data_IF_908886630464
#
_entry.id   IF_908886630464
#
_cell.length_a   1.000
_cell.length_b   1.000
_cell.length_c   1.000
_cell.angle_alpha   90.00
_cell.angle_beta   90.00
_cell.angle_gamma   90.00
#
_symmetry.space_group_name_H-M   'P 1'
#
loop_
_entity.id
_entity.type
_entity.pdbx_description
1 polymer ?
#
# COMPACT_ATOMS: atom_id res chain seq x y z
N UNK A 1 -7.35 -16.34 -7.01
CA UNK A 1 -8.50 -15.73 -7.90
C UNK A 1 -7.72 -14.34 -9.12
N UNK A 2 -8.09 -14.50 -10.10
CA UNK A 2 -7.67 -13.75 -10.91
C UNK A 2 -9.52 -12.91 -11.84
N UNK A 3 -9.61 -11.82 -11.52
CA UNK A 3 -11.02 -11.03 -12.20
C UNK A 3 -10.81 -10.09 -13.33
N UNK A 4 -11.23 -9.96 -13.97
CA UNK A 4 -11.25 -8.90 -15.25
C UNK A 4 -12.47 -8.46 -15.68
N UNK A 5 -12.80 -7.21 -16.40
CA UNK A 5 -13.54 -6.79 -17.32
C UNK A 5 -13.30 -7.92 -18.80
N UNK A 6 -14.44 -7.82 -19.34
CA UNK A 6 -14.48 -8.57 -20.51
C UNK A 6 -14.11 -7.69 -21.90
N UNK A 7 -14.37 -6.12 -21.58
CA UNK A 7 -14.77 -5.72 -22.69
C UNK A 7 -13.17 -4.43 -22.70
N UNK A 8 -13.04 -4.52 -21.08
CA UNK A 8 -11.87 -3.87 -21.15
C UNK A 8 -10.68 -4.21 -20.31
N UNK A 9 -10.21 -5.52 -20.88
CA UNK A 9 -9.14 -6.52 -19.92
C UNK A 9 -8.46 -5.98 -18.93
N UNK A 10 -7.75 -4.63 -19.33
CA UNK A 10 -6.66 -3.70 -18.36
C UNK A 10 -7.32 -3.32 -17.09
N UNK A 11 -8.68 -3.14 -16.62
CA UNK A 11 -9.50 -3.27 -15.22
C UNK A 11 -9.26 -5.23 -14.99
N UNK A 12 -8.57 -4.99 -14.13
CA UNK A 12 -8.47 -6.29 -13.32
C UNK A 12 -8.13 -6.36 -12.05
N UNK A 13 -8.65 -7.42 -11.24
CA UNK A 13 -7.58 -7.47 -9.78
C UNK A 13 -7.39 -9.13 -9.61
N UNK A 14 -6.22 -8.83 -8.53
CA UNK A 14 -5.44 -10.43 -7.79
C UNK A 14 -6.25 -10.84 -6.56
N UNK A 15 -6.94 -11.42 -6.38
CA UNK A 15 -7.67 -11.48 -4.90
C UNK A 15 -6.88 -13.01 -4.45
N UNK A 16 -6.80 -13.21 -3.12
CA UNK A 16 -6.01 -13.71 -2.53
C UNK A 16 -6.58 -14.20 -1.09
N UNK A 17 -5.94 -15.33 -0.47
CA UNK A 17 -6.94 -15.99 0.80
C UNK A 17 -6.84 -17.39 1.11
N UNK A 18 -7.18 -17.70 2.19
CA UNK A 18 -7.21 -19.09 2.54
C UNK A 18 -7.98 -20.19 2.06
N UNK A 19 -9.45 -19.52 1.40
CA UNK A 19 -10.01 -20.08 0.81
C UNK A 19 -10.48 -19.72 -0.24
N UNK A 20 -11.14 -20.53 -1.38
CA UNK A 20 -12.03 -19.76 -3.00
C UNK A 20 -12.51 -18.45 -2.40
N UNK A 21 -13.31 -18.96 -1.19
CA UNK A 21 -14.42 -17.53 -1.38
C UNK A 21 -13.30 -16.37 -0.89
N UNK A 22 -12.51 -16.56 0.44
CA UNK A 22 -12.01 -15.50 0.55
C UNK A 22 -11.22 -14.71 -0.58
N UNK A 23 -10.68 -15.89 -1.49
CA UNK A 23 -10.19 -14.82 -2.44
C UNK A 23 -10.82 -14.39 -3.58
N UNK A 24 -12.00 -14.68 -3.47
CA UNK A 24 -13.15 -14.54 -4.46
C UNK A 24 -13.06 -12.58 -3.96
N UNK A 25 -13.93 -12.85 -2.86
CA UNK A 25 -14.00 -11.42 -1.82
C UNK A 25 -13.05 -10.92 -1.77
N UNK A 26 -11.87 -10.77 -2.16
CA UNK A 26 -10.51 -10.37 -1.93
C UNK A 26 -10.29 -9.16 -3.59
N UNK A 27 -10.28 -10.43 -4.56
CA UNK A 27 -11.13 -9.76 -6.17
C UNK A 27 -11.51 -8.95 -6.48
N UNK A 28 -12.64 -9.30 -5.50
CA UNK A 28 -14.19 -8.31 -5.68
C UNK A 28 -13.65 -6.70 -5.39
N UNK A 29 -13.50 -6.95 -4.00
CA UNK A 29 -12.80 -5.72 -3.26
C UNK A 29 -11.91 -5.09 -3.54
N UNK A 30 -10.88 -5.66 -4.33
CA UNK A 30 -9.85 -4.91 -4.95
C UNK A 30 -10.29 -4.27 -6.29
N UNK A 31 -11.12 -5.14 -6.97
CA UNK A 31 -11.64 -4.40 -8.40
C UNK A 31 -12.59 -4.08 -8.10
N UNK A 32 -12.97 -3.56 -7.27
CA UNK A 32 -13.77 -2.07 -6.89
C UNK A 32 -13.17 -1.21 -6.14
N UNK A 33 -12.60 -1.32 -5.42
CA UNK A 33 -11.82 -0.50 -4.71
C UNK A 33 -10.89 0.14 -5.96
N UNK A 34 -10.41 -0.49 -7.36
CA UNK A 34 -9.49 0.21 -8.34
C UNK A 34 -10.48 1.17 -9.14
N UNK A 35 -11.82 0.27 -9.23
CA UNK A 35 -12.86 0.99 -10.63
C UNK A 35 -13.38 2.71 -9.36
N UNK A 36 -13.92 2.45 -8.38
CA UNK A 36 -14.57 3.60 -7.13
C UNK A 36 -12.96 4.91 -7.44
N UNK A 37 -12.14 4.79 -7.10
CA UNK A 37 -10.80 5.31 -7.65
C UNK A 37 -10.36 5.82 -8.49
N UNK A 38 -11.17 5.57 -9.83
CA UNK A 38 -10.78 5.48 -10.86
C UNK A 38 -8.94 5.18 -11.27
N UNK A 39 -8.76 4.52 -10.36
CA UNK A 39 -6.91 3.89 -10.71
C UNK A 39 -7.10 3.22 -11.65
N UNK A 40 -7.98 2.44 -12.70
CA UNK A 40 -7.82 1.88 -13.97
C UNK A 40 -7.32 3.06 -15.16
N UNK A 41 -7.99 4.32 -14.80
CA UNK A 41 -8.21 5.51 -16.06
C UNK A 41 -8.70 4.91 -17.12
N UNK A 42 -10.25 3.93 -16.45
CA UNK A 42 -11.15 3.29 -17.24
C UNK A 42 -11.66 4.27 -18.28
N UNK A 43 -11.77 5.40 -18.21
CA UNK A 43 -12.33 6.73 -19.15
C UNK A 43 -11.12 6.63 -20.47
N UNK A 44 -9.83 6.79 -20.18
CA UNK A 44 -8.57 6.64 -21.00
C UNK A 44 -8.97 5.69 -22.27
N UNK A 45 -9.55 4.39 -21.88
CA UNK A 45 -10.04 3.52 -22.81
C UNK A 45 -11.48 3.33 -23.27
N UNK A 46 -12.29 4.14 -22.78
CA UNK A 46 -13.49 4.39 -23.12
C UNK A 46 -13.39 5.18 -24.21
N UNK A 47 -12.89 6.53 -24.10
CA UNK A 47 -12.07 7.28 -24.95
C UNK A 47 -12.97 8.63 -24.29
N UNK A 48 -12.82 9.59 -25.37
CA UNK A 48 -12.98 11.24 -25.05
C UNK A 48 -14.15 11.62 -24.86
N UNK A 49 -15.23 10.63 -25.30
CA UNK A 49 -16.70 10.85 -25.12
C UNK A 49 -17.13 11.07 -24.13
N UNK A 50 -16.35 9.53 -22.72
CA UNK A 50 -16.70 9.58 -21.43
C UNK A 50 -15.78 10.19 -20.94
N UNK A 51 -14.36 10.18 -20.81
CA UNK A 51 -13.37 10.57 -20.60
C UNK A 51 -14.24 12.15 -19.94
N UNK A 52 -14.69 12.94 -21.18
CA UNK A 52 -15.03 14.23 -20.64
C UNK A 52 -16.38 14.90 -20.70
N UNK A 53 -16.73 13.78 -19.62
CA UNK A 53 -18.49 14.22 -18.94
C UNK A 53 -18.71 14.80 -18.25
N UNK A 54 -19.01 15.10 -17.04
CA UNK A 54 -19.74 15.62 -16.32
C UNK A 54 -17.90 15.91 -15.59
N UNK A 55 -17.04 15.06 -15.02
CA UNK A 55 -16.20 14.62 -14.20
C UNK A 55 -15.25 14.10 -15.20
N UNK A 56 -13.50 14.56 -14.92
CA UNK A 56 -13.00 13.49 -16.16
C UNK A 56 -12.69 12.71 -14.46
N UNK A 57 -11.73 12.57 -13.36
CA UNK A 57 -11.58 12.15 -12.61
C UNK A 57 -12.44 11.09 -11.53
N UNK A 58 -13.23 12.12 -11.33
CA UNK A 58 -14.40 11.79 -9.78
C UNK A 58 -15.04 13.19 -9.72
N UNK A 59 -16.70 12.90 -9.10
CA UNK A 59 -17.71 13.74 -9.84
C UNK A 59 -17.43 15.08 -8.70
N UNK A 60 -16.81 14.89 -7.48
CA UNK A 60 -16.58 15.98 -6.86
C UNK A 60 -15.01 16.81 -6.87
N UNK A 61 -14.42 16.23 -8.15
CA UNK A 61 -12.68 16.84 -8.32
C UNK A 61 -13.39 19.01 -8.76
N UNK A 62 -12.04 19.76 -8.15
CA UNK A 62 -12.14 20.91 -8.57
C UNK A 62 -10.66 21.17 -9.82
N UNK A 63 -11.45 22.06 -10.67
CA UNK A 63 -10.36 22.44 -11.44
C UNK A 63 -10.09 24.01 -11.22
N UNK A 64 -8.69 24.23 -11.47
CA UNK A 64 -7.85 25.50 -11.12
C UNK A 64 -7.59 26.01 -12.00
N UNK A 65 -7.90 26.71 -12.94
CA UNK A 65 -7.28 27.49 -13.83
C UNK A 65 -6.01 28.41 -13.87
N UNK A 66 -4.91 27.85 -14.94
CA UNK A 66 -3.98 28.88 -14.36
C UNK A 66 -3.83 30.50 -15.20
N UNK A 67 -3.87 31.10 -14.26
CA UNK A 67 -4.26 32.48 -14.61
C UNK A 67 -3.15 32.98 -15.06
N UNK A 68 -1.35 32.67 -14.54
CA UNK A 68 -0.49 33.40 -14.56
C UNK A 68 0.35 32.36 -14.69
N UNK A 69 1.40 32.14 -15.49
CA UNK A 69 2.32 30.91 -15.49
C UNK A 69 3.56 30.78 -14.57
N UNK A 70 3.77 31.70 -13.66
CA UNK A 70 4.61 32.05 -12.85
C UNK A 70 4.48 31.37 -11.45
N UNK A 71 2.39 31.39 -11.03
CA UNK A 71 1.76 31.63 -9.95
C UNK A 71 1.01 30.80 -9.74
N UNK A 72 1.02 29.80 -8.77
CA UNK A 72 0.57 28.74 -8.14
C UNK A 72 -1.24 29.17 -8.30
N UNK A 73 -2.11 28.16 -8.24
CA UNK A 73 -3.38 28.78 -7.66
C UNK A 73 -3.50 28.63 -6.55
N UNK A 74 -4.80 29.92 -5.91
CA UNK A 74 -4.96 29.72 -4.64
C UNK A 74 -5.84 28.20 -4.30
N UNK A 75 -5.60 27.85 -3.00
CA UNK A 75 -7.25 26.44 -2.49
C UNK A 75 -6.32 25.47 -3.15
N UNK A 76 -5.05 25.55 -3.71
CA UNK A 76 -4.61 23.81 -3.70
C UNK A 76 -3.60 23.44 -2.74
N UNK A 77 -3.59 22.20 -1.82
CA UNK A 77 -2.86 21.86 -0.61
C UNK A 77 -2.97 22.96 0.45
N UNK A 78 -2.41 22.22 1.49
CA UNK A 78 -2.16 23.74 2.60
C UNK A 78 -0.70 23.28 3.01
N UNK A 79 -0.46 24.31 3.96
CA UNK A 79 1.30 24.59 4.71
C UNK A 79 1.94 23.32 4.87
N UNK A 80 1.18 22.44 5.44
CA UNK A 80 1.58 21.07 5.47
C UNK A 80 2.26 20.10 4.27
N UNK A 81 1.58 20.52 3.65
CA UNK A 81 1.52 19.56 2.29
C UNK A 81 2.75 20.39 1.50
N UNK A 82 2.73 21.86 1.20
CA UNK A 82 3.14 22.56 0.63
C UNK A 82 4.51 22.15 1.57
N UNK A 83 4.86 22.48 2.51
CA UNK A 83 6.52 22.38 2.74
C UNK A 83 7.16 20.66 2.57
N UNK A 84 5.70 19.76 2.59
CA UNK A 84 6.37 18.44 2.35
C UNK A 84 6.62 18.11 0.85
N UNK A 85 5.55 18.16 -0.12
CA UNK A 85 5.89 18.57 -1.63
C UNK A 85 6.79 19.66 -2.42
N UNK A 86 6.88 20.74 -1.85
CA UNK A 86 7.70 21.43 -2.40
C UNK A 86 8.64 22.49 -1.25
N UNK A 87 9.35 21.96 -0.44
CA UNK A 87 9.84 22.35 0.17
C UNK A 87 11.40 23.77 -0.30
N UNK A 88 11.63 23.29 -1.45
CA UNK A 88 12.50 24.28 -2.68
C UNK A 88 11.90 25.55 -2.96
N UNK A 89 10.39 25.17 -3.17
CA UNK A 89 9.78 26.24 -3.88
C UNK A 89 9.93 26.33 -5.42
N UNK A 90 10.11 25.34 -6.21
CA UNK A 90 9.94 25.06 -6.90
C UNK A 90 9.22 24.62 -7.93
N UNK A 91 8.11 24.02 -7.43
CA UNK A 91 6.90 23.98 -8.43
C UNK A 91 6.01 25.37 -8.80
N UNK A 92 5.94 24.48 -10.25
CA UNK A 92 5.36 25.91 -11.21
C UNK A 92 3.76 24.94 -11.71
N UNK A 93 2.70 25.82 -12.14
CA UNK A 93 1.77 25.22 -12.28
C UNK A 93 1.71 24.20 -13.61
N UNK A 94 2.69 24.68 -14.25
CA UNK A 94 2.54 23.68 -15.44
C UNK A 94 3.22 21.76 -14.69
N UNK A 95 3.91 21.56 -13.56
CA UNK A 95 4.10 20.51 -13.23
C UNK A 95 2.77 20.14 -12.48
N UNK A 96 2.19 20.85 -12.20
CA UNK A 96 0.63 19.96 -11.54
C UNK A 96 -0.61 19.96 -12.51
N UNK A 97 -0.16 20.19 -13.64
CA UNK A 97 -1.22 19.94 -14.77
C UNK A 97 -1.66 18.63 -15.46
N UNK A 98 -2.78 18.08 -15.09
CA UNK A 98 -3.19 16.55 -15.16
C UNK A 98 -2.95 16.76 -17.25
N UNK A 99 -1.36 16.10 -17.15
CA UNK A 99 -1.71 15.33 -18.54
C UNK A 99 -1.88 14.27 -19.40
N UNK A 100 -2.40 13.55 -18.37
CA UNK A 100 -2.70 12.17 -18.90
C UNK A 100 -4.24 12.01 -19.56
N UNK A 101 -5.08 13.19 -18.71
CA UNK A 101 -6.62 13.19 -19.39
C UNK A 101 -6.54 13.72 -20.17
N UNK A 102 -5.60 14.58 -21.22
CA UNK A 102 -5.98 15.28 -22.24
C UNK A 102 -6.61 16.52 -21.73
N UNK A 103 -6.82 17.25 -20.47
CA UNK A 103 -7.93 18.29 -20.51
C UNK A 103 -6.47 19.29 -19.73
N UNK A 104 -5.35 19.35 -20.60
CA UNK A 104 -4.35 20.26 -19.82
C UNK A 104 -5.16 22.33 -20.13
N UNK A 105 -5.42 22.62 -20.71
CA UNK A 105 -6.38 24.17 -21.37
C UNK A 105 -6.87 24.18 -20.01
N UNK A 106 -7.76 23.47 -18.86
CA UNK A 106 -8.50 23.61 -17.94
C UNK A 106 -7.89 23.75 -16.74
N UNK A 107 -6.64 23.39 -16.53
CA UNK A 107 -5.46 23.92 -15.48
C UNK A 107 -5.52 23.10 -14.82
N UNK A 108 -5.01 23.09 -13.57
CA UNK A 108 -4.78 21.74 -12.96
C UNK A 108 -6.43 21.37 -12.19
N UNK A 109 -6.59 20.00 -11.81
CA UNK A 109 -7.80 18.88 -11.23
C UNK A 109 -7.17 19.04 -10.16
N UNK A 110 -7.84 19.20 -9.15
CA UNK A 110 -7.50 18.07 -7.47
C UNK A 110 -8.63 17.89 -6.97
N UNK A 111 -8.15 16.48 -6.16
CA UNK A 111 -8.82 15.49 -5.17
C UNK A 111 -9.48 16.86 -4.30
N UNK A 112 -10.73 16.52 -3.63
CA UNK A 112 -10.92 17.00 -2.14
C UNK A 112 -10.72 16.17 -0.91
N UNK A 113 -9.37 15.95 -0.42
CA UNK A 113 -9.01 15.38 0.69
C UNK A 113 -9.60 16.07 1.90
N UNK A 114 -10.14 15.32 3.09
CA UNK A 114 -10.59 16.05 4.47
C UNK A 114 -9.18 15.30 5.48
N UNK A 115 -8.69 16.43 5.82
CA UNK A 115 -7.82 16.69 6.62
C UNK A 115 -8.10 16.00 8.13
N UNK A 116 -7.64 14.99 8.59
CA UNK A 116 -8.21 14.30 9.82
C UNK A 116 -7.84 14.85 10.84
N UNK A 117 -7.51 15.69 11.21
CA UNK A 117 -6.89 16.84 12.28
C UNK A 117 -7.96 17.58 12.88
N UNK A 118 -8.73 18.07 11.83
CA UNK A 118 -9.36 19.53 12.03
C UNK A 118 -11.07 19.20 10.96
N UNK A 119 -10.64 18.15 10.05
CA UNK A 119 -12.18 17.76 9.08
C UNK A 119 -12.02 18.97 7.82
N UNK A 120 -11.12 19.87 7.76
CA UNK A 120 -10.93 20.82 6.72
C UNK A 120 -10.75 19.82 5.20
N UNK A 121 -11.38 20.81 4.04
CA UNK A 121 -10.89 20.10 3.09
C UNK A 121 -9.80 20.68 2.20
N UNK A 122 -9.01 19.58 1.95
CA UNK A 122 -7.95 20.29 1.39
C UNK A 122 -7.76 19.67 -0.24
N UNK A 123 -7.54 20.59 -1.36
CA UNK A 123 -7.50 20.56 -2.91
C UNK A 123 -6.43 19.68 -3.21
N UNK A 124 -6.08 18.41 -3.43
CA UNK A 124 -4.68 17.37 -3.81
C UNK A 124 -4.39 17.50 -5.24
N UNK A 125 -3.53 18.17 -5.77
CA UNK A 125 -3.51 17.87 -7.27
C UNK A 125 -3.76 16.44 -7.38
N UNK A 126 -4.08 16.20 -9.00
CA UNK A 126 -4.21 14.43 -9.27
C UNK A 126 -2.75 14.06 -9.61
N UNK A 127 -1.90 14.93 -10.68
CA UNK A 127 -0.39 14.57 -10.78
C UNK A 127 0.27 14.50 -9.72
N UNK A 128 0.15 14.88 -8.25
CA UNK A 128 0.63 14.50 -7.49
C UNK A 128 0.69 12.96 -6.72
N UNK A 129 -0.77 12.91 -6.09
CA UNK A 129 -1.65 11.61 -6.48
C UNK A 129 -0.89 10.64 -7.18
N UNK A 130 -1.40 10.67 -8.74
CA UNK A 130 -1.07 9.35 -9.25
C UNK A 130 0.66 9.36 -10.16
N UNK A 131 1.28 9.99 -9.04
CA UNK A 131 2.76 10.33 -9.77
C UNK A 131 3.62 8.78 -9.38
N UNK A 132 3.36 7.89 -8.99
CA UNK A 132 4.38 6.72 -8.91
C UNK A 132 3.04 5.28 -9.26
N UNK A 133 2.06 5.61 -9.88
CA UNK A 133 1.14 4.62 -10.53
C UNK A 133 0.69 3.44 -9.98
N UNK A 134 0.27 3.61 -8.38
CA UNK A 134 0.95 2.72 -7.18
C UNK A 134 -0.87 3.23 -6.44
N UNK A 135 -1.11 1.77 -5.81
CA UNK A 135 -2.42 1.97 -5.49
C UNK A 135 -2.15 1.77 -3.61
N UNK A 136 -1.20 2.34 -3.31
CA UNK A 136 -0.70 2.64 -1.96
C UNK A 136 -1.56 3.51 -1.33
N UNK A 137 -2.57 3.09 -0.07
CA UNK A 137 -3.40 3.91 0.66
C UNK A 137 -5.15 3.66 -0.06
N UNK A 138 -5.06 2.98 -1.11
CA UNK A 138 -6.08 2.69 -1.45
C UNK A 138 -6.75 1.62 -1.17
N UNK A 139 -7.75 1.91 -0.84
CA UNK A 139 -8.77 0.74 -0.27
C UNK A 139 -10.39 0.63 -0.22
N UNK A 140 -11.01 -1.12 0.11
CA UNK A 140 -12.19 -0.74 0.15
C UNK A 140 -12.75 -1.51 1.12
N UNK A 141 -14.32 -1.51 2.05
CA UNK A 141 -14.37 -2.07 2.40
C UNK A 141 -15.91 -2.21 2.69
N UNK A 142 -16.63 -3.77 4.04
CA UNK A 142 -18.22 -3.05 3.95
C UNK A 142 -18.40 -2.52 4.63
N UNK A 143 -17.79 -0.90 5.64
CA UNK A 143 -18.08 -0.49 6.28
C UNK A 143 -17.28 0.84 5.65
N UNK A 144 -17.01 1.75 5.87
CA UNK A 144 -16.40 3.08 5.88
C UNK A 144 -15.16 2.57 6.47
N UNK A 145 -14.92 2.64 8.09
CA UNK A 145 -13.98 2.66 8.95
C UNK A 145 -13.18 0.95 8.80
N UNK A 146 -13.68 -0.11 7.71
CA UNK A 146 -13.25 -1.17 7.34
C UNK A 146 -12.36 -0.54 5.74
N UNK A 147 -12.56 0.28 5.25
CA UNK A 147 -11.69 0.42 4.12
C UNK A 147 -10.63 1.44 4.96
N UNK A 148 -10.75 2.38 5.78
CA UNK A 148 -9.91 3.41 6.24
C UNK A 148 -8.74 2.68 6.87
N UNK A 149 -9.40 1.67 8.20
CA UNK A 149 -8.32 0.34 8.44
C UNK A 149 -7.53 -0.07 7.51
N UNK A 150 -8.04 -0.40 6.66
CA UNK A 150 -7.27 -1.03 5.29
C UNK A 150 -6.22 -0.29 4.67
N UNK A 151 -6.47 0.67 3.98
CA UNK A 151 -6.26 1.75 3.53
C UNK A 151 -4.52 2.70 4.45
N UNK A 152 -4.92 2.89 6.09
CA UNK A 152 -3.79 2.98 6.64
C UNK A 152 -2.95 2.27 7.17
N UNK A 153 -3.56 0.81 7.33
CA UNK A 153 -2.68 -0.33 7.82
C UNK A 153 -1.82 -0.38 6.53
N UNK A 154 -2.16 -0.34 4.75
CA UNK A 154 -1.24 -0.70 3.95
C UNK A 154 -0.37 0.60 3.67
N UNK A 155 -0.67 1.81 4.36
CA UNK A 155 0.34 2.88 3.81
C UNK A 155 1.15 2.25 5.65
N UNK A 156 1.04 1.87 6.56
CA UNK A 156 1.91 1.63 7.49
C UNK A 156 3.00 0.41 6.82
N UNK A 157 2.69 -0.83 6.19
CA UNK A 157 3.16 -1.82 5.78
C UNK A 157 4.19 -1.07 4.75
N UNK A 158 3.97 0.06 4.23
CA UNK A 158 4.78 0.15 2.82
C UNK A 158 6.08 1.22 3.82
N UNK A 159 5.49 1.59 4.58
CA UNK A 159 6.63 2.91 5.34
C UNK A 159 7.75 1.65 6.09
N UNK A 160 7.04 0.83 6.37
CA UNK A 160 7.97 -0.12 8.12
C UNK A 160 8.55 -0.85 6.87
N UNK A 161 8.08 -1.46 6.09
CA UNK A 161 8.91 -2.38 4.92
C UNK A 161 10.24 -1.14 4.58
N UNK A 162 9.88 -0.30 3.58
CA UNK A 162 10.78 0.67 2.87
C UNK A 162 12.14 1.18 4.14
N UNK A 163 11.38 1.56 5.66
CA UNK A 163 12.49 1.57 6.62
C UNK A 163 13.44 0.89 6.81
N UNK A 164 12.80 -0.92 7.02
CA UNK A 164 13.71 -1.98 7.63
C UNK A 164 14.86 -2.28 6.10
N UNK A 165 14.24 -2.06 5.14
CA UNK A 165 15.19 -2.55 3.80
C UNK A 165 16.27 -1.25 3.73
N UNK A 166 15.75 -0.15 3.97
CA UNK A 166 17.22 0.86 3.74
C UNK A 166 17.79 0.59 5.05
N UNK A 167 17.49 0.51 5.98
CA UNK A 167 18.21 0.59 7.40
C UNK A 167 19.13 -0.66 7.59
N UNK A 168 18.77 -1.58 6.76
CA UNK A 168 18.92 -2.93 6.79
C UNK A 168 18.63 -3.79 8.16
N UNK A 169 17.66 -3.44 9.08
CA UNK A 169 16.87 -3.79 10.16
C UNK A 169 17.00 -5.23 10.44
N UNK A 170 17.47 -5.81 11.38
CA UNK A 170 17.92 -7.19 11.83
C UNK A 170 16.55 -7.61 12.29
N UNK A 171 15.04 -8.08 12.45
CA UNK A 171 14.38 -8.34 12.65
C UNK A 171 14.16 -9.25 13.73
N UNK A 172 13.70 -9.38 15.07
CA UNK A 172 13.20 -10.76 15.81
C UNK A 172 12.45 -11.40 15.37
N UNK A 173 12.77 -12.70 15.53
CA UNK A 173 12.11 -14.18 14.66
C UNK A 173 10.67 -14.13 15.64
N UNK A 174 9.04 -14.31 15.07
CA UNK A 174 8.07 -14.32 15.96
C UNK A 174 8.34 -15.60 16.95
N UNK A 175 8.36 -16.31 18.19
CA UNK A 175 8.39 -17.18 19.32
C UNK A 175 7.07 -18.12 18.83
N UNK A 176 7.41 -19.40 18.57
CA UNK A 176 7.13 -20.55 18.26
C UNK A 176 5.83 -20.59 19.03
N UNK A 177 5.64 -20.58 20.55
CA UNK A 177 4.55 -19.92 21.26
C UNK A 177 3.45 -19.45 20.77
N UNK A 178 4.12 -18.58 20.08
CA UNK A 178 2.91 -17.42 19.53
C UNK A 178 1.91 -17.94 18.09
N UNK A 179 3.26 -18.34 17.55
CA UNK A 179 2.85 -19.11 15.87
C UNK A 179 1.78 -20.55 16.72
N UNK A 180 2.03 -20.66 17.54
CA UNK A 180 0.77 -22.44 17.95
C UNK A 180 -0.71 -21.26 18.24
N UNK A 181 -0.61 -20.69 18.38
CA UNK A 181 -2.04 -20.05 18.58
C UNK A 181 -2.94 -19.39 17.13
N UNK A 182 -2.08 -20.37 16.23
CA UNK A 182 -2.72 -19.78 15.32
C UNK A 182 -2.68 -20.92 14.08
N UNK A 183 -2.98 -21.62 14.49
CA UNK A 183 -3.04 -23.45 13.95
C UNK A 183 -3.06 -23.43 12.22
N UNK A 184 -4.16 -22.81 11.68
CA UNK A 184 -4.34 -22.88 10.32
C UNK A 184 -3.42 -22.16 9.89
N UNK A 185 -3.06 -20.89 10.09
CA UNK A 185 -1.31 -20.28 9.27
C UNK A 185 -0.58 -21.07 9.34
N UNK A 186 -0.01 -21.38 10.67
CA UNK A 186 0.88 -22.74 10.86
C UNK A 186 0.58 -23.76 9.81
N UNK A 187 -0.57 -24.31 9.36
CA UNK A 187 -0.62 -25.47 8.58
C UNK A 187 -0.16 -24.92 7.04
N UNK A 188 -0.60 -23.65 7.10
CA UNK A 188 -0.49 -23.26 5.30
C UNK A 188 1.31 -23.11 5.38
N UNK A 189 2.10 -22.09 6.22
CA UNK A 189 3.37 -22.42 6.40
C UNK A 189 3.94 -23.69 6.50
N UNK A 190 3.36 -24.95 6.88
CA UNK A 190 4.34 -26.44 6.78
C UNK A 190 4.41 -26.96 5.28
N UNK A 191 2.97 -26.41 4.92
CA UNK A 191 2.28 -27.12 3.02
C UNK A 191 3.81 -26.50 2.23
N UNK A 192 4.63 -25.35 2.43
CA UNK A 192 5.44 -24.66 1.53
C UNK A 192 6.33 -25.35 2.08
N UNK A 193 7.00 -25.36 3.36
CA UNK A 193 8.29 -26.41 4.07
C UNK A 193 7.91 -28.07 3.44
N UNK A 194 6.75 -28.62 3.54
CA UNK A 194 6.76 -29.84 2.76
C UNK A 194 7.19 -29.92 1.28
N UNK A 195 7.09 -28.77 0.76
CA UNK A 195 7.36 -28.85 -0.86
C UNK A 195 9.17 -28.45 -0.99
N UNK A 196 9.42 -28.23 -0.21
CA UNK A 196 11.39 -27.82 0.76
C UNK A 196 11.32 -26.29 0.49
N UNK A 197 10.57 -25.53 0.83
CA UNK A 197 10.74 -23.92 0.56
C UNK A 197 10.77 -23.52 2.24
N UNK A 198 11.81 -23.41 2.92
CA UNK A 198 11.81 -22.30 4.57
C UNK A 198 11.00 -21.63 4.85
N UNK A 199 10.33 -21.28 5.43
CA UNK A 199 9.40 -19.54 5.52
C UNK A 199 10.06 -19.44 6.98
N UNK A 200 10.53 -18.29 7.42
CA UNK A 200 10.69 -17.45 8.48
C UNK A 200 9.56 -16.22 8.54
N UNK A 201 9.12 -16.16 9.53
CA UNK A 201 8.08 -15.22 10.03
C UNK A 201 8.82 -14.12 11.35
N UNK A 202 8.70 -13.10 10.55
CA UNK A 202 9.27 -11.71 11.49
C UNK A 202 8.38 -10.96 12.32
N UNK A 203 8.73 -10.13 13.53
CA UNK A 203 7.89 -9.09 13.86
C UNK A 203 8.61 -7.84 13.56
N UNK A 204 7.75 -7.02 12.27
CA UNK A 204 8.33 -5.90 11.95
C UNK A 204 8.15 -5.06 12.65
N UNK A 205 7.26 -4.59 13.72
CA UNK A 205 6.49 -3.71 14.27
C UNK A 205 7.36 -3.02 14.57
N UNK A 206 8.98 -2.81 14.53
CA UNK A 206 10.03 -1.86 15.17
C UNK A 206 9.56 -1.55 16.91
N UNK A 207 9.64 -2.88 17.54
CA UNK A 207 8.97 -2.92 19.27
C UNK A 207 7.93 -2.69 19.13
N UNK A 208 6.79 -3.15 18.44
CA UNK A 208 5.69 -3.25 18.62
C UNK A 208 4.78 -1.86 18.42
N UNK A 209 5.36 -0.54 17.55
CA UNK A 209 5.56 0.65 16.69
C UNK A 209 3.82 0.46 16.31
N UNK A 210 4.34 -0.17 15.45
CA UNK A 210 3.40 -0.67 13.95
C UNK A 210 2.83 -1.87 13.88
N UNK A 211 1.53 -2.01 13.62
CA UNK A 211 0.95 -3.20 13.04
C UNK A 211 1.40 -3.72 11.99
N UNK A 212 2.58 -4.35 11.69
CA UNK A 212 3.60 -4.89 10.67
C UNK A 212 4.10 -6.06 11.02
N UNK A 213 3.81 -7.02 10.23
CA UNK A 213 4.50 -8.63 9.80
C UNK A 213 5.54 -9.11 8.75
N UNK A 214 6.21 -9.36 9.08
CA UNK A 214 7.45 -9.86 8.07
C UNK A 214 7.38 -11.41 7.81
N UNK A 215 7.31 -11.77 6.58
CA UNK A 215 7.58 -13.36 6.37
C UNK A 215 8.46 -13.39 5.27
N UNK A 216 9.14 -14.28 5.45
CA UNK A 216 10.20 -14.44 4.36
C UNK A 216 10.21 -16.23 4.03
N UNK A 217 10.10 -16.31 2.02
CA UNK A 217 10.39 -17.59 1.91
C UNK A 217 11.92 -17.66 1.13
N UNK A 218 12.54 -18.91 1.52
CA UNK A 218 13.83 -19.27 0.93
C UNK A 218 13.16 -20.28 0.13
N UNK A 219 14.24 -20.10 -1.41
CA UNK A 219 14.47 -20.86 -2.35
C UNK A 219 15.67 -21.62 -2.21
N UNK A 220 16.16 -22.92 -1.81
CA UNK A 220 16.98 -23.55 -1.45
C UNK A 220 17.47 -23.71 -2.16
N UNK A 221 18.04 -24.09 -3.72
CA UNK A 221 18.06 -24.33 -4.90
C UNK A 221 18.83 -23.53 -5.18
N UNK A 222 18.87 -22.10 -5.27
CA UNK A 222 19.60 -21.43 -5.87
C UNK A 222 19.60 -19.92 -5.01
N UNK A 223 19.37 -20.01 -3.42
CA UNK A 223 19.57 -19.51 -3.03
C UNK A 223 18.69 -17.76 -2.76
N UNK A 224 17.77 -18.08 -3.51
CA UNK A 224 16.87 -16.89 -3.91
C UNK A 224 16.19 -16.52 -2.55
N UNK A 225 15.47 -15.17 -2.29
CA UNK A 225 14.17 -15.09 -1.16
C UNK A 225 13.34 -13.89 -2.08
N UNK A 226 11.92 -14.57 -0.97
CA UNK A 226 10.83 -13.09 -1.07
C UNK A 226 10.32 -12.88 0.32
N UNK A 227 10.51 -11.52 0.52
CA UNK A 227 9.85 -11.05 1.83
C UNK A 227 8.68 -10.53 1.14
N UNK A 228 7.78 -11.18 2.19
CA UNK A 228 6.43 -10.34 1.93
C UNK A 228 6.38 -9.33 3.39
N UNK A 229 5.63 -8.23 3.29
CA UNK A 229 5.16 -7.80 4.51
C UNK A 229 3.38 -7.42 4.61
N UNK A 230 2.97 -7.66 5.98
CA UNK A 230 1.80 -7.59 6.19
C UNK A 230 1.26 -6.93 7.09
N UNK A 231 0.43 -5.51 7.31
CA UNK A 231 -0.17 -5.00 8.32
C UNK A 231 -1.50 -5.12 8.46
N UNK A 232 -1.89 -5.14 9.61
CA UNK A 232 -3.58 -4.84 10.32
C UNK A 232 -3.26 -4.65 11.83
N UNK A 233 -4.34 -4.02 12.29
CA UNK A 233 -4.39 -3.69 14.27
C UNK A 233 -4.49 -5.19 14.36
N UNK A 234 -5.48 -6.28 14.05
CA UNK A 234 -5.30 -7.49 14.72
C UNK A 234 -4.07 -8.49 13.93
N UNK A 235 -2.88 -9.11 15.02
CA UNK A 235 -2.10 -10.13 14.78
C UNK A 235 -2.04 -10.94 13.86
N UNK A 236 -3.35 -11.79 14.00
CA UNK A 236 -3.18 -12.99 13.08
C UNK A 236 -3.76 -12.37 11.59
N UNK A 237 -4.50 -11.48 11.24
CA UNK A 237 -4.49 -11.16 10.15
C UNK A 237 -3.48 -10.56 9.62
N UNK A 238 -2.96 -9.81 9.94
CA UNK A 238 -1.84 -9.20 9.91
C UNK A 238 -0.83 -10.06 9.23
N UNK A 239 -0.13 -11.15 10.62
CA UNK A 239 -0.09 -13.03 9.92
C UNK A 239 -0.39 -13.35 8.57
N UNK A 240 -1.75 -13.60 8.68
CA UNK A 240 -2.37 -14.73 7.77
C UNK A 240 -1.98 -14.49 5.87
N UNK A 241 -2.87 -12.27 6.03
CA UNK A 241 -2.28 -11.59 4.94
C UNK A 241 -0.81 -11.90 4.42
N UNK A 242 -0.18 -11.43 5.29
CA UNK A 242 1.72 -11.93 4.82
C UNK A 242 2.47 -13.06 4.48
N UNK A 243 1.74 -14.24 5.04
CA UNK A 243 1.46 -15.20 4.41
C UNK A 243 0.85 -15.64 3.16
N UNK A 244 -0.72 -15.38 3.05
CA UNK A 244 -1.32 -15.58 2.17
C UNK A 244 -0.57 -14.74 0.52
N UNK A 245 0.58 -13.75 1.22
CA UNK A 245 1.07 -12.70 -0.38
C UNK A 245 2.03 -13.46 -0.51
N UNK A 246 3.06 -14.13 0.00
CA UNK A 246 3.93 -15.54 -0.55
C UNK A 246 4.00 -15.56 -1.94
N UNK A 247 2.62 -16.25 -2.13
CA UNK A 247 2.07 -16.44 -3.54
C UNK A 247 1.25 -16.19 -4.16
N UNK A 248 0.91 -15.25 -3.93
CA UNK A 248 -0.30 -14.00 -4.87
C UNK A 248 0.09 -13.95 -6.45
N UNK A 249 -0.45 -14.60 -6.69
CA UNK A 249 -0.31 -14.64 -8.74
C UNK A 249 0.60 -15.04 -9.12
N UNK A 250 1.57 -15.99 -8.53
CA UNK A 250 2.66 -16.76 -8.56
C UNK A 250 2.56 -18.11 -8.45
N UNK A 251 3.66 -19.21 -8.81
CA UNK A 251 3.40 -20.47 -8.23
C UNK A 251 5.20 -20.62 -7.48
N UNK A 252 5.47 -21.58 -7.16
CA UNK A 252 6.86 -22.14 -6.60
C UNK A 252 7.73 -22.16 -8.05
N UNK A 253 7.36 -22.04 -9.22
CA UNK A 253 8.33 -22.15 -10.35
C UNK A 253 8.81 -20.47 -10.55
N UNK A 254 7.75 -19.96 -10.19
CA UNK A 254 8.67 -18.39 -10.43
C UNK A 254 8.36 -17.89 -9.43
N UNK A 255 9.87 -18.48 -8.56
CA UNK A 255 10.12 -18.11 -7.87
C UNK A 255 11.93 -17.52 -7.78
N UNK A 256 12.24 -18.59 -8.91
CA UNK A 256 13.26 -18.06 -9.63
C UNK A 256 13.64 -16.95 -10.04
N UNK A 257 13.13 -15.66 -10.08
CA UNK A 257 13.26 -14.50 -10.85
C UNK A 257 13.48 -13.65 -9.45
N UNK A 258 13.49 -13.84 -8.36
CA UNK A 258 13.93 -13.29 -7.13
C UNK A 258 15.51 -13.34 -7.18
N UNK A 259 16.16 -12.41 -6.40
CA UNK A 259 17.41 -12.29 -6.22
C UNK A 259 17.86 -13.06 -4.67
N UNK A 260 18.85 -13.28 -4.42
CA UNK A 260 19.56 -13.71 -3.33
C UNK A 260 19.76 -12.52 -2.33
N UNK A 261 19.71 -12.36 -0.81
CA UNK A 261 19.81 -11.60 -0.26
C UNK A 261 21.33 -10.90 -0.18
N UNK A 262 21.60 -9.54 -0.40
CA UNK A 262 22.92 -9.01 -0.25
C UNK A 262 23.92 -8.86 0.89
N UNK A 263 24.88 -8.76 0.51
CA UNK A 263 26.20 -8.20 1.65
C UNK A 263 26.35 -6.96 1.68
N UNK A 264 25.80 -6.23 0.35
CA UNK A 264 26.54 -4.96 0.24
C UNK A 264 24.53 -3.79 0.73
N UNK A 265 25.03 -3.55 1.78
CA UNK A 265 24.00 -2.98 2.17
C UNK A 265 23.63 -1.30 1.37
N UNK A 266 24.73 -0.87 0.95
CA UNK A 266 24.33 0.42 0.01
C UNK A 266 23.59 -0.06 -0.74
N UNK A 267 23.75 -1.01 -1.84
CA UNK A 267 23.21 -1.56 -2.79
C UNK A 267 21.64 -1.55 -2.55
N UNK A 268 21.27 -2.17 -1.56
CA UNK A 268 19.93 -2.35 -0.64
C UNK A 268 18.97 -1.17 -0.71
N UNK A 269 19.85 -0.22 0.01
CA UNK A 269 19.50 0.97 0.48
C UNK A 269 19.18 2.14 -0.97
N UNK A 270 19.58 1.76 -1.93
CA UNK A 270 19.82 2.43 -3.15
C UNK A 270 18.24 3.06 -3.72
N UNK A 271 18.36 4.38 -3.71
CA UNK A 271 16.89 4.34 -3.94
C UNK A 271 15.83 3.84 -5.07
N UNK A 272 16.61 3.51 -6.18
CA UNK A 272 15.86 2.53 -7.51
C UNK A 272 15.51 0.79 -6.94
N UNK A 273 16.11 0.45 -5.36
CA UNK A 273 15.95 -0.95 -4.95
C UNK A 273 14.68 -0.31 -4.09
N UNK A 274 14.70 0.73 -2.95
CA UNK A 274 13.75 1.07 -2.50
C UNK A 274 12.29 1.34 -3.12
N UNK A 275 12.43 1.63 -4.40
CA UNK A 275 11.03 2.19 -5.15
C UNK A 275 10.94 0.91 -5.81
N UNK A 276 11.63 -0.42 -6.12
CA UNK A 276 11.11 -1.41 -6.70
C UNK A 276 10.26 -2.05 -5.44
N UNK A 277 10.94 -2.39 -4.56
CA UNK A 277 10.41 -2.38 -2.81
C UNK A 277 8.92 -1.60 -2.85
N UNK A 278 8.75 -0.77 -3.15
CA UNK A 278 7.34 0.46 -2.85
C UNK A 278 6.38 -0.47 -3.93
N UNK A 279 7.24 -0.42 -4.94
CA UNK A 279 6.08 -0.75 -6.46
C UNK A 279 5.36 -2.52 -6.33
N UNK A 280 6.50 -3.28 -5.74
CA UNK A 280 6.07 -5.20 -6.32
C UNK A 280 6.65 -5.70 -5.68
N UNK A 281 7.89 -5.13 -4.51
CA UNK A 281 8.40 -6.08 -3.58
C UNK A 281 9.48 -7.42 -3.90
N UNK A 282 9.89 -6.71 -5.13
CA UNK A 282 11.08 -7.59 -5.72
C UNK A 282 12.46 -6.83 -5.67
N UNK A 283 12.71 -6.45 -4.85
CA UNK A 283 13.95 -5.40 -4.87
C UNK A 283 14.68 -6.98 -3.95
N UNK A 284 16.18 -5.84 -3.87
CA UNK A 284 17.12 -6.41 -3.13
C UNK A 284 16.67 -6.59 -1.60
N UNK A 285 17.05 -7.47 -0.66
CA UNK A 285 16.92 -7.67 0.79
C UNK A 285 18.07 -7.59 1.34
N UNK A 286 18.70 -7.38 2.59
CA UNK A 286 20.01 -7.09 3.25
C UNK A 286 19.83 -9.19 3.83
N UNK A 287 21.35 -9.17 4.04
CA UNK A 287 21.73 -10.17 5.10
C UNK A 287 21.24 -10.49 6.23
N UNK A 288 21.24 -8.94 6.58
CA UNK A 288 21.29 -8.47 8.04
C UNK A 288 20.03 -8.53 8.87
N UNK A 289 18.81 -8.84 7.93
CA UNK A 289 17.52 -8.91 8.38
C UNK A 289 17.72 -10.79 9.14
N UNK A 290 18.41 -11.07 8.77
CA UNK A 290 18.67 -12.44 8.92
C UNK A 290 19.71 -12.89 10.11
N UNK A 291 19.96 -11.61 10.70
CA UNK A 291 21.00 -11.93 12.32
C UNK A 291 20.56 -12.82 13.07
N UNK A 292 21.47 -13.41 13.98
CA UNK A 292 21.05 -14.38 15.15
C UNK A 292 20.41 -13.01 16.21
N UNK A 293 21.11 -11.75 16.53
CA UNK A 293 21.12 -10.83 17.44
C UNK A 293 20.37 -9.97 16.76
N UNK A 294 18.88 -9.80 16.74
CA UNK A 294 18.05 -8.61 16.54
C UNK A 294 18.20 -7.65 16.95
N UNK A 295 18.04 -6.08 15.97
CA UNK A 295 17.62 -4.72 16.35
C UNK A 295 17.32 -4.55 17.46
N UNK A 296 16.14 -5.06 17.93
CA UNK A 296 14.84 -4.97 19.12
C UNK A 296 14.57 -6.07 19.59
N UNK A 297 13.83 -6.25 20.45
CA UNK A 297 13.26 -7.82 21.24
C UNK A 297 11.52 -8.15 20.06
N UNK A 298 11.39 -8.71 20.09
CA UNK A 298 10.03 -9.63 19.90
C UNK A 298 8.96 -8.43 21.12
N UNK A 299 7.62 -8.17 20.14
CA UNK A 299 6.80 -7.59 21.44
C UNK A 299 5.53 -8.15 20.16
N UNK A 300 4.54 -9.16 21.37
CA UNK A 300 3.33 -9.49 21.02
C UNK A 300 2.14 -8.42 20.69
N UNK A 301 2.19 -7.65 20.03
CA UNK A 301 1.44 -6.49 20.04
C UNK A 301 -0.10 -6.88 19.49
N UNK A 302 -1.01 -6.43 19.58
CA UNK A 302 -2.25 -6.65 19.12
C UNK A 302 -2.92 -5.04 19.39
N UNK A 303 -3.80 -4.69 18.22
CA UNK A 303 -4.05 -3.43 17.82
C UNK A 303 -5.54 -3.36 17.63
N UNK A 304 -5.64 -4.95 17.97
CA UNK A 304 -7.39 -5.38 17.54
C UNK A 304 -8.57 -4.47 18.14
N UNK A 305 -9.52 -4.78 17.76
CA UNK A 305 -10.91 -4.16 18.37
C UNK A 305 -12.14 -3.91 17.78
N UNK A 306 -13.27 -3.53 17.82
CA UNK A 306 -14.30 -2.61 16.94
C UNK A 306 -13.68 -2.11 15.71
N UNK A 307 -13.74 -2.27 14.59
CA UNK A 307 -13.70 -1.03 13.39
C UNK A 307 -12.97 0.31 13.38
N UNK A 308 -13.75 0.69 14.34
CA UNK A 308 -13.91 2.17 14.70
C UNK A 308 -12.59 2.36 16.18
N UNK A 309 -12.50 1.19 17.02
CA UNK A 309 -11.20 1.38 18.13
C UNK A 309 -9.89 1.26 17.06
N UNK A 310 -10.10 -0.20 16.13
CA UNK A 310 -8.79 0.08 15.00
C UNK A 310 -8.46 1.02 14.40
N UNK A 311 -9.41 1.75 13.82
CA UNK A 311 -8.96 2.91 13.35
C UNK A 311 -8.68 3.93 13.92
N UNK A 312 -9.01 4.39 15.31
CA UNK A 312 -8.52 5.05 16.07
C UNK A 312 -6.85 4.54 16.44
N UNK A 313 -6.54 3.37 17.11
CA UNK A 313 -5.29 2.86 17.41
C UNK A 313 -4.52 3.42 16.40
N UNK A 314 -4.89 3.19 14.89
CA UNK A 314 -3.83 3.58 13.81
C UNK A 314 -3.73 5.19 13.98
N UNK A 315 -4.72 5.62 13.94
CA UNK A 315 -4.72 7.00 14.18
C UNK A 315 -3.78 7.76 14.86
N UNK A 316 -4.16 6.86 16.28
CA UNK A 316 -3.15 7.29 17.65
C UNK A 316 -1.39 7.17 16.80
N UNK A 317 -1.17 6.09 15.87
CA UNK A 317 0.19 6.03 15.32
C UNK A 317 0.90 7.36 14.66
N UNK A 318 -0.22 7.82 13.43
CA UNK A 318 -0.14 8.91 13.09
C UNK A 318 0.41 10.00 13.99
N UNK A 319 -0.32 10.17 14.71
CA UNK A 319 -0.59 11.45 15.70
C UNK A 319 0.79 11.77 16.64
N UNK A 320 1.04 10.20 17.28
CA UNK A 320 2.51 9.94 17.98
C UNK A 320 3.64 10.38 16.94
N UNK A 321 3.62 10.31 15.70
CA UNK A 321 4.38 10.62 14.76
C UNK A 321 4.71 12.19 14.16
N UNK A 322 3.28 13.15 14.65
CA UNK A 322 3.77 14.26 14.30
C UNK A 322 3.25 14.30 12.76
N UNK A 323 2.17 13.08 12.03
CA UNK A 323 1.81 13.37 10.60
C UNK A 323 0.29 13.30 10.86
N UNK A 324 0.04 14.21 9.15
CA UNK A 324 -1.02 15.08 9.08
C UNK A 324 -1.44 13.43 7.99
N UNK A 325 -2.72 13.35 8.05
CA UNK A 325 -3.81 11.94 7.44
C UNK A 325 -5.04 12.91 6.66
N UNK A 326 -5.03 12.65 5.57
CA UNK A 326 -5.59 13.18 4.58
C UNK A 326 -6.77 11.71 3.86
N UNK A 327 -7.69 11.82 4.09
CA UNK A 327 -8.64 10.83 3.37
C UNK A 327 -9.65 11.64 2.31
N UNK A 328 -9.92 10.55 1.13
CA UNK A 328 -10.91 10.85 0.73
C UNK A 328 -11.67 9.87 0.66
N UNK A 329 -12.93 9.95 0.49
CA UNK A 329 -13.98 8.88 0.45
C UNK A 329 -14.64 8.62 -0.72
N UNK A 330 -14.44 7.77 -1.50
CA UNK A 330 -14.74 7.38 -2.45
C UNK A 330 -16.45 6.27 -2.95
N UNK A 331 -17.04 7.20 -2.60
CA UNK A 331 -18.62 6.27 -2.24
C UNK A 331 -19.94 6.25 -3.28
N UNK A 332 -19.29 7.01 -4.76
CA UNK A 332 -20.25 7.26 -6.18
C UNK A 332 -20.72 6.01 -6.72
N UNK A 333 -20.08 5.13 -6.42
CA UNK A 333 -20.51 3.23 -7.04
C UNK A 333 -21.01 2.95 -5.71
N UNK A 334 -21.74 3.46 -4.91
CA UNK A 334 -22.21 2.38 -3.68
C UNK A 334 -21.46 1.57 -2.70
N UNK A 335 -20.32 1.76 -3.02
CA UNK A 335 -18.85 0.79 -2.12
C UNK A 335 -18.17 1.25 -0.95
N UNK A 336 -17.95 1.31 -0.34
CA UNK A 336 -16.54 2.19 0.59
C UNK A 336 -15.12 1.64 0.64
N UNK A 337 -14.52 3.16 -0.21
CA UNK A 337 -13.48 2.81 -1.01
C UNK A 337 -13.20 4.12 -0.38
N UNK A 338 -11.78 4.58 -0.38
CA UNK A 338 -11.07 5.63 0.38
C UNK A 338 -9.28 5.49 -0.02
#
# INVERSE_FOLDING_TARGET
VHIRDKDCPQCFSNGKGASKKAALASALGEYFERLSTNYFFADFYLGQKIANGDFVHYPTEKWFPIENEDLLPQGILDDYLWDYFDPNQELTPELLVDLQSGNYDRGIVAMPYVRQSDQETVYIPQSIIANLYVSNGMSAGNTKNEARVQGLSEVFERYVKNRIIAEAISLPEIPKSVMDRYPSIQASITKLEEEGFPIYAFDASLGGKYPVICVVLLNPNNGTCFASFGAHPNFQVALERTVTELLQGRSLKDLDVFSPPSFNNDDVAEHANLETHFIDSSGLISWDLFKNTPDYEFVDWDFSGSTQEEYENLMAIFNAEEKEVYIMDYNHLDVYAC
#
